data_IF_009166135390
#
_entry.id   IF_009166135390
#
_cell.length_a   1.000
_cell.length_b   1.000
_cell.length_c   1.000
_cell.angle_alpha   90.00
_cell.angle_beta   90.00
_cell.angle_gamma   90.00
#
_symmetry.space_group_name_H-M   'P 1'
#
loop_
_entity.id
_entity.type
_entity.pdbx_description
1 polymer ?
#
# COMPACT_ATOMS: atom_id res chain seq x y z
N UNK A 1 52.49 -15.94 34.15
CA UNK A 1 52.76 -15.20 32.77
C UNK A 1 51.99 -15.12 32.01
N UNK A 2 50.50 -14.95 31.75
CA UNK A 2 49.36 -15.50 30.95
C UNK A 2 49.26 -14.23 29.84
N UNK A 3 49.58 -14.72 28.67
CA UNK A 3 48.81 -13.62 27.33
C UNK A 3 47.71 -13.75 27.15
N UNK A 4 47.10 -13.30 27.27
CA UNK A 4 45.51 -13.22 26.89
C UNK A 4 45.32 -12.29 25.31
N UNK A 5 45.15 -13.38 24.65
CA UNK A 5 45.01 -12.65 23.24
C UNK A 5 43.82 -12.28 23.14
N UNK A 6 44.01 -10.99 22.58
CA UNK A 6 42.89 -10.03 22.28
C UNK A 6 42.44 -10.24 21.17
N UNK A 7 41.36 -10.73 21.10
CA UNK A 7 40.26 -10.69 20.09
C UNK A 7 39.79 -9.80 19.27
N UNK A 8 40.46 -9.45 18.47
CA UNK A 8 39.92 -8.01 17.73
C UNK A 8 38.15 -7.92 17.37
N UNK A 9 37.52 -7.71 18.09
CA UNK A 9 36.14 -7.59 17.72
C UNK A 9 36.16 -6.48 16.33
N UNK A 10 36.28 -6.42 15.52
CA UNK A 10 35.57 -5.46 14.32
C UNK A 10 34.30 -5.25 14.13
N UNK A 11 33.93 -4.01 14.66
CA UNK A 11 32.83 -3.68 14.48
C UNK A 11 31.90 -3.95 12.77
N UNK A 12 30.64 -4.66 13.31
CA UNK A 12 30.01 -4.95 11.74
C UNK A 12 29.03 -3.44 11.38
N UNK A 13 30.52 -2.65 11.14
CA UNK A 13 29.53 -1.20 10.22
C UNK A 13 30.01 -0.44 9.27
N UNK A 14 30.33 -1.46 8.51
CA UNK A 14 30.39 -1.03 6.85
C UNK A 14 29.79 -1.77 6.21
N UNK A 15 28.28 -1.57 6.62
CA UNK A 15 26.95 -2.15 5.54
C UNK A 15 27.03 -0.66 4.31
N UNK A 16 27.60 -1.08 3.19
CA UNK A 16 27.68 -0.40 2.17
C UNK A 16 25.80 -0.07 2.06
N UNK A 17 25.64 1.32 2.18
CA UNK A 17 23.87 1.42 2.49
C UNK A 17 23.64 1.95 0.58
N UNK A 18 23.73 1.48 0.02
CA UNK A 18 22.93 1.54 -1.61
C UNK A 18 21.66 2.30 -1.50
N UNK A 19 21.51 3.34 -1.47
CA UNK A 19 20.58 4.37 -1.30
C UNK A 19 19.16 4.96 -2.77
N UNK A 20 18.90 3.71 -3.16
CA UNK A 20 17.89 4.49 -4.20
C UNK A 20 16.56 5.06 -3.89
N UNK A 21 16.79 6.35 -4.50
CA UNK A 21 16.04 7.46 -4.43
C UNK A 21 14.97 7.36 -5.94
N UNK A 22 13.93 6.69 -5.80
CA UNK A 22 12.76 7.27 -7.31
C UNK A 22 11.94 8.33 -6.68
N UNK A 23 11.45 9.68 -7.18
CA UNK A 23 11.19 10.53 -7.22
C UNK A 23 9.94 10.41 -8.56
N UNK A 24 8.68 10.24 -8.32
CA UNK A 24 7.85 10.06 -9.76
C UNK A 24 6.96 11.07 -9.17
N UNK A 25 7.00 11.87 -10.22
CA UNK A 25 6.28 13.44 -9.98
C UNK A 25 4.42 12.94 -10.41
N UNK A 26 3.64 13.26 -9.63
CA UNK A 26 2.21 13.15 -9.23
C UNK A 26 1.06 13.34 -10.25
N UNK A 27 0.24 11.86 -10.42
CA UNK A 27 -0.59 11.37 -11.71
C UNK A 27 -1.61 13.06 -11.22
N UNK A 28 -1.95 13.45 -10.56
CA UNK A 28 -3.10 14.40 -10.59
C UNK A 28 -3.16 15.23 -11.27
N UNK A 29 -2.76 15.09 -12.32
CA UNK A 29 -3.01 16.80 -13.97
C UNK A 29 -3.45 15.56 -15.22
N UNK A 30 -3.94 14.44 -15.24
CA UNK A 30 -4.85 13.89 -16.46
C UNK A 30 -6.00 14.86 -16.29
N UNK A 31 -7.18 15.20 -15.92
CA UNK A 31 -8.10 16.44 -15.95
C UNK A 31 -7.63 17.24 -15.39
N UNK A 32 -6.59 17.85 -15.09
CA UNK A 32 -6.24 19.33 -15.74
C UNK A 32 -5.43 19.42 -16.33
N UNK A 33 -5.44 18.53 -18.01
CA UNK A 33 -4.76 18.86 -19.05
C UNK A 33 -5.94 19.32 -20.03
N UNK A 34 -5.65 20.28 -20.63
CA UNK A 34 -6.26 20.55 -22.01
C UNK A 34 -6.84 19.47 -22.71
N UNK A 35 -8.42 19.72 -23.01
CA UNK A 35 -9.59 19.23 -23.84
C UNK A 35 -8.94 18.57 -24.69
N UNK A 36 -8.27 19.56 -25.69
CA UNK A 36 -7.42 18.75 -26.97
C UNK A 36 -6.53 17.66 -27.29
N UNK A 37 -5.63 18.02 -25.72
CA UNK A 37 -4.65 16.64 -25.70
C UNK A 37 -5.30 15.86 -24.99
N UNK A 38 -6.62 15.83 -24.22
CA UNK A 38 -7.25 14.57 -24.00
C UNK A 38 -8.36 13.61 -24.68
N UNK A 39 -8.50 14.35 -25.90
CA UNK A 39 -9.05 13.58 -26.72
C UNK A 39 -8.06 13.27 -27.79
N UNK A 40 -6.48 13.91 -27.88
CA UNK A 40 -5.67 13.18 -28.84
C UNK A 40 -5.26 11.75 -27.80
N UNK A 41 -5.34 11.81 -26.70
CA UNK A 41 -4.64 10.88 -25.39
C UNK A 41 -5.99 9.49 -25.55
N UNK A 42 -7.29 10.08 -25.86
CA UNK A 42 -8.20 9.30 -25.89
C UNK A 42 -8.34 7.86 -27.26
N UNK A 43 -8.45 8.80 -28.28
CA UNK A 43 -8.21 8.59 -29.15
C UNK A 43 -7.28 7.40 -30.16
N UNK A 44 -5.84 8.05 -28.99
CA UNK A 44 -4.71 6.71 -28.80
C UNK A 44 -4.99 5.61 -27.99
N UNK A 45 -5.76 5.77 -27.53
CA UNK A 45 -6.08 4.62 -26.30
C UNK A 45 -5.57 4.57 -25.38
N UNK A 46 -4.95 5.50 -24.74
CA UNK A 46 -4.20 5.88 -23.38
C UNK A 46 -4.70 6.07 -22.34
N UNK A 47 -5.99 6.89 -22.68
CA UNK A 47 -7.01 7.39 -21.44
C UNK A 47 -8.52 6.46 -21.78
N UNK A 48 -9.31 6.75 -20.73
CA UNK A 48 -10.68 6.01 -20.93
C UNK A 48 -11.23 6.70 -20.32
N UNK A 49 -12.31 7.56 -20.17
CA UNK A 49 -13.46 8.21 -19.28
C UNK A 49 -14.26 7.15 -18.49
N UNK A 50 -13.72 7.80 -17.46
CA UNK A 50 -14.69 6.66 -16.45
C UNK A 50 -15.07 7.10 -15.16
N UNK A 51 -16.74 7.00 -14.84
CA UNK A 51 -16.74 7.88 -13.92
C UNK A 51 -16.75 9.81 -13.70
N UNK A 52 -17.40 10.01 -12.54
CA UNK A 52 -17.52 11.54 -12.62
C UNK A 52 -17.48 12.28 -11.03
N UNK A 53 -16.30 13.37 -11.49
CA UNK A 53 -16.53 13.81 -9.76
C UNK A 53 -17.84 14.34 -9.06
N UNK A 54 -17.74 15.20 -7.68
CA UNK A 54 -19.08 15.48 -7.28
C UNK A 54 -19.59 16.72 -7.83
N UNK A 55 -19.07 17.41 -8.72
CA UNK A 55 -19.23 18.79 -9.36
C UNK A 55 -19.48 18.24 -10.87
N UNK A 56 -19.92 16.80 -11.45
CA UNK A 56 -20.63 16.35 -12.41
C UNK A 56 -19.49 16.36 -13.74
N UNK A 57 -18.13 16.77 -13.23
CA UNK A 57 -17.14 16.93 -14.31
C UNK A 57 -16.52 15.41 -15.19
N UNK A 58 -16.12 14.74 -16.13
CA UNK A 58 -16.04 13.79 -16.28
C UNK A 58 -14.47 13.29 -16.04
N UNK A 59 -14.26 12.00 -15.58
CA UNK A 59 -12.99 11.84 -14.86
C UNK A 59 -12.52 10.80 -15.71
N UNK A 60 -10.87 10.82 -16.28
CA UNK A 60 -10.09 10.53 -17.31
C UNK A 60 -9.60 9.45 -16.45
N UNK A 61 -8.78 8.07 -16.77
CA UNK A 61 -8.26 7.39 -16.22
C UNK A 61 -7.43 6.89 -17.27
N UNK A 62 -6.32 6.02 -16.66
CA UNK A 62 -4.43 5.67 -17.72
C UNK A 62 -5.59 4.31 -18.55
N UNK A 63 -5.27 4.02 -19.29
CA UNK A 63 -5.31 2.26 -19.84
C UNK A 63 -3.63 1.31 -19.13
N UNK A 64 -2.97 1.69 -19.13
CA UNK A 64 -1.55 1.86 -19.34
C UNK A 64 -0.69 1.79 -18.12
N UNK A 65 -0.07 0.56 -17.79
CA UNK A 65 1.14 0.82 -16.10
C UNK A 65 2.16 1.04 -16.41
N UNK A 66 3.11 2.15 -15.90
CA UNK A 66 4.63 2.05 -15.78
C UNK A 66 5.13 0.88 -14.84
N UNK A 67 6.13 0.08 -15.11
CA UNK A 67 6.83 -0.57 -14.46
C UNK A 67 8.57 -0.41 -14.22
N UNK A 68 9.20 0.02 -12.90
CA UNK A 68 10.20 0.39 -12.81
C UNK A 68 11.24 -0.62 -12.18
N UNK A 69 12.22 -1.05 -12.82
CA UNK A 69 12.72 -2.04 -12.35
C UNK A 69 14.60 -1.34 -11.62
N UNK A 70 15.06 -2.13 -10.36
CA UNK A 70 16.38 -2.28 -10.61
C UNK A 70 17.08 -3.07 -10.27
N UNK A 71 18.24 -3.50 -11.15
CA UNK A 71 18.90 -4.39 -11.09
C UNK A 71 20.15 -4.21 -10.39
N UNK A 72 21.15 -5.10 -9.53
CA UNK A 72 21.96 -4.74 -8.67
C UNK A 72 23.28 -6.09 -8.78
N UNK A 73 24.42 -6.22 -8.73
CA UNK A 73 25.26 -7.79 -8.86
C UNK A 73 25.28 -7.85 -7.22
N UNK A 74 25.64 -8.60 -6.51
CA UNK A 74 26.06 -8.60 -5.41
C UNK A 74 26.72 -10.33 -5.37
N UNK A 75 28.23 -9.74 -5.47
CA UNK A 75 29.43 -10.89 -4.90
C UNK A 75 29.49 -11.38 -3.01
N UNK A 76 29.15 -12.43 -3.54
CA UNK A 76 29.27 -13.12 -2.11
C UNK A 76 30.22 -14.56 -1.98
N UNK A 77 31.32 -14.54 -1.10
CA UNK A 77 32.36 -15.61 -0.94
C UNK A 77 31.82 -16.28 0.06
N UNK A 78 32.17 -17.18 -0.42
CA UNK A 78 31.98 -18.84 0.78
C UNK A 78 31.62 -18.58 1.87
N UNK A 79 30.70 -18.69 2.90
CA UNK A 79 30.09 -18.17 4.31
C UNK A 79 30.08 -17.35 4.78
N UNK A 80 30.40 -15.98 4.18
CA UNK A 80 29.74 -14.20 3.30
C UNK A 80 28.55 -14.40 4.47
N UNK A 81 28.57 -13.57 5.26
CA UNK A 81 27.45 -13.17 5.48
C UNK A 81 26.99 -11.43 5.09
N UNK A 82 25.77 -11.28 4.53
CA UNK A 82 25.66 -9.78 4.13
C UNK A 82 24.53 -9.20 4.11
N UNK A 83 24.69 -7.97 5.18
CA UNK A 83 23.40 -7.56 5.40
C UNK A 83 22.79 -6.44 4.17
N UNK A 84 21.95 -7.13 3.44
CA UNK A 84 20.60 -6.22 2.47
C UNK A 84 19.85 -5.32 3.23
N UNK A 85 19.88 -4.06 2.92
CA UNK A 85 18.34 -2.76 3.42
C UNK A 85 18.04 -2.54 2.22
N UNK A 86 17.01 -2.42 2.07
CA UNK A 86 16.15 -1.50 1.06
C UNK A 86 14.96 -0.61 1.83
N UNK A 87 15.32 0.57 1.46
CA UNK A 87 14.65 1.40 2.11
C UNK A 87 14.33 2.58 0.59
N UNK A 88 12.72 2.80 0.21
CA UNK A 88 12.25 3.20 -0.41
C UNK A 88 11.10 3.94 -0.26
N UNK A 89 10.34 5.26 -1.11
CA UNK A 89 9.28 5.71 -0.93
C UNK A 89 8.58 5.55 -2.26
N UNK A 90 7.53 4.63 -2.23
CA UNK A 90 7.02 4.29 -3.24
C UNK A 90 6.14 5.39 -3.89
N UNK A 91 5.91 5.69 -4.83
CA UNK A 91 4.60 6.48 -5.70
C UNK A 91 3.08 5.82 -5.39
N UNK A 92 3.23 6.19 -4.15
CA UNK A 92 1.60 6.26 -3.20
C UNK A 92 0.70 6.82 -4.51
N UNK A 93 0.08 5.83 -5.58
CA UNK A 93 -0.84 6.53 -5.62
C UNK A 93 -1.92 6.52 -4.94
N UNK A 94 -3.02 7.52 -4.73
CA UNK A 94 -4.43 7.06 -4.14
C UNK A 94 -5.45 7.50 -4.98
N UNK A 95 -6.56 6.45 -4.88
CA UNK A 95 -7.32 6.99 -5.64
C UNK A 95 -8.57 7.44 -4.84
N UNK A 96 -9.17 8.46 -5.41
CA UNK A 96 -10.09 9.44 -4.94
C UNK A 96 -11.19 8.31 -4.97
N UNK A 97 -11.81 8.52 -3.61
CA UNK A 97 -13.17 7.57 -3.27
C UNK A 97 -12.43 6.13 -3.20
N UNK A 98 -13.43 4.94 -2.62
CA UNK A 98 -13.31 3.74 -2.19
C UNK A 98 -14.61 2.54 -2.45
N UNK A 99 -14.68 1.86 -3.14
CA UNK A 99 -15.56 0.98 -3.79
C UNK A 99 -16.22 0.39 -2.74
N UNK A 100 -15.40 0.44 -1.48
CA UNK A 100 -16.28 0.06 -0.16
C UNK A 100 -16.63 0.70 0.78
N UNK A 101 -17.16 2.20 -0.08
CA UNK A 101 -18.14 2.98 1.09
C UNK A 101 -19.77 2.23 0.76
N UNK A 102 -20.85 2.08 1.48
CA UNK A 102 -21.38 2.39 1.88
C UNK A 102 -22.95 2.53 0.13
N UNK A 103 -22.55 3.67 -0.03
CA UNK A 103 -23.20 3.72 -1.01
C UNK A 103 -22.80 3.16 -2.61
N UNK A 104 -21.33 2.72 -2.35
CA UNK A 104 -20.98 2.33 -3.99
C UNK A 104 -20.64 0.83 -3.84
N UNK A 105 -20.68 0.15 -1.85
CA UNK A 105 -20.24 -1.48 -2.24
C UNK A 105 -21.79 -2.08 -2.71
N UNK A 106 -23.02 -1.54 -1.95
CA UNK A 106 -24.31 -1.73 -2.45
C UNK A 106 -24.79 -1.83 -3.86
N UNK A 107 -23.75 -1.56 -4.62
CA UNK A 107 -24.71 -0.65 -6.21
C UNK A 107 -24.21 -2.45 -6.78
N UNK A 108 -25.54 -3.05 -7.60
CA UNK A 108 -24.85 -4.26 -8.41
C UNK A 108 -23.84 -4.21 -9.39
N UNK A 109 -23.51 -3.17 -9.93
CA UNK A 109 -23.00 -2.76 -11.11
C UNK A 109 -21.50 -3.17 -10.81
N UNK A 110 -21.55 -2.67 -9.37
CA UNK A 110 -20.23 -2.97 -8.24
C UNK A 110 -19.22 -4.20 -8.01
N UNK A 111 -21.03 -5.23 -7.54
CA UNK A 111 -20.63 -6.02 -6.96
C UNK A 111 -19.23 -7.09 -6.93
N UNK A 112 -18.26 -6.78 -8.49
CA UNK A 112 -17.49 -7.95 -9.07
C UNK A 112 -16.05 -7.18 -8.34
N UNK A 113 -16.18 -5.70 -8.58
CA UNK A 113 -14.88 -5.17 -7.40
C UNK A 113 -14.81 -4.82 -6.41
N UNK A 114 -15.94 -4.51 -5.45
CA UNK A 114 -15.89 -5.28 -4.11
C UNK A 114 -15.60 -6.46 -3.92
N UNK A 115 -16.18 -7.57 -4.81
CA UNK A 115 -16.05 -8.86 -4.24
C UNK A 115 -13.81 -9.41 -4.44
N UNK A 116 -13.46 -8.56 -5.23
CA UNK A 116 -11.92 -8.69 -5.56
C UNK A 116 -11.67 -7.94 -4.41
N UNK A 117 -12.23 -6.51 -4.46
CA UNK A 117 -11.18 -6.06 -3.16
C UNK A 117 -10.84 -6.50 -1.66
N UNK A 118 -12.62 -7.39 -1.53
CA UNK A 118 -12.43 -7.82 -0.22
C UNK A 118 -11.62 -9.38 -0.40
N UNK A 119 -11.53 -10.13 -1.28
CA UNK A 119 -10.64 -10.89 -1.60
C UNK A 119 -8.68 -10.58 -1.43
N UNK A 120 -9.06 -9.85 -1.89
CA UNK A 120 -7.21 -9.05 -2.22
C UNK A 120 -6.84 -9.01 -0.99
N UNK A 121 -7.68 -8.24 -0.03
CA UNK A 121 -6.78 -7.40 1.12
C UNK A 121 -7.63 -7.63 2.53
N UNK A 122 -8.51 -8.81 2.45
CA UNK A 122 -8.81 -9.79 3.51
C UNK A 122 -9.91 -8.57 3.94
N UNK A 123 -10.74 -7.84 3.56
CA UNK A 123 -11.50 -7.14 4.12
C UNK A 123 -13.03 -7.66 4.64
N UNK A 124 -13.30 -7.95 6.17
CA UNK A 124 -14.16 -8.05 6.90
C UNK A 124 -15.46 -6.87 7.63
N UNK A 125 -16.19 -7.66 7.95
CA UNK A 125 -17.37 -6.91 8.73
C UNK A 125 -17.13 -5.42 9.29
N UNK A 126 -16.16 -6.06 10.08
CA UNK A 126 -15.71 -4.75 11.19
C UNK A 126 -15.12 -3.49 10.62
N UNK A 127 -14.28 -3.98 9.57
CA UNK A 127 -13.34 -2.74 8.61
C UNK A 127 -14.34 -2.38 7.60
N UNK A 128 -15.55 -2.77 7.11
CA UNK A 128 -16.61 -2.23 5.88
C UNK A 128 -17.59 -0.91 7.20
N UNK A 129 -17.81 -1.34 8.27
CA UNK A 129 -18.41 -0.94 9.67
C UNK A 129 -17.37 0.83 9.90
N UNK A 130 -16.03 0.47 10.47
CA UNK A 130 -14.99 1.53 9.89
C UNK A 130 -15.18 2.69 8.72
N UNK A 131 -15.19 1.69 7.52
CA UNK A 131 -15.45 3.12 6.31
C UNK A 131 -17.08 3.87 6.50
N UNK A 132 -17.80 2.67 6.71
CA UNK A 132 -19.10 3.22 6.89
C UNK A 132 -19.36 4.52 8.06
N UNK A 133 -18.87 4.28 9.02
CA UNK A 133 -18.51 5.65 10.27
C UNK A 133 -17.82 6.83 9.30
N UNK A 134 -16.91 6.47 8.71
CA UNK A 134 -15.78 7.65 8.04
C UNK A 134 -16.86 8.30 6.81
N UNK A 135 -17.35 7.61 5.90
CA UNK A 135 -18.11 8.03 4.80
C UNK A 135 -19.66 8.77 5.27
N UNK A 136 -20.05 8.18 5.91
CA UNK A 136 -21.56 8.24 6.15
C UNK A 136 -22.05 7.68 4.44
N UNK A 137 -23.50 7.68 4.70
CA UNK A 137 -23.63 6.84 3.40
C UNK A 137 -24.20 8.00 2.45
N UNK A 138 -23.55 9.25 2.34
CA UNK A 138 -23.91 10.10 0.75
C UNK A 138 -23.45 8.90 0.03
N UNK A 139 -24.01 9.41 -1.27
CA UNK A 139 -24.01 9.29 -2.43
C UNK A 139 -22.60 9.50 -2.91
N UNK A 140 -22.45 11.13 -2.81
CA UNK A 140 -21.35 11.81 -2.87
C UNK A 140 -20.43 11.44 -2.02
N UNK A 141 -19.02 11.59 -2.46
CA UNK A 141 -17.87 11.14 -1.34
C UNK A 141 -17.58 12.88 -0.78
N UNK A 142 -18.46 13.03 -0.06
CA UNK A 142 -18.28 14.64 1.51
C UNK A 142 -17.43 14.53 1.92
N UNK A 143 -17.09 13.31 2.87
CA UNK A 143 -15.78 12.78 3.44
C UNK A 143 -14.57 12.83 3.34
N UNK A 144 -14.38 13.18 1.85
CA UNK A 144 -13.21 13.07 1.09
C UNK A 144 -12.39 11.95 1.40
N UNK A 145 -13.46 10.56 0.92
CA UNK A 145 -12.71 9.13 1.37
C UNK A 145 -11.39 9.12 0.10
N UNK A 146 -10.21 8.61 0.26
CA UNK A 146 -9.14 8.32 -0.25
C UNK A 146 -8.70 6.88 0.05
N UNK A 147 -8.45 6.69 -0.75
CA UNK A 147 -7.96 4.85 -0.91
C UNK A 147 -6.38 4.98 -1.40
N UNK A 148 -5.49 4.06 -0.47
CA UNK A 148 -4.24 3.92 -0.74
C UNK A 148 -4.14 2.64 -1.07
N UNK A 149 -3.40 1.76 -1.91
CA UNK A 149 -3.44 0.42 -2.02
C UNK A 149 -1.61 0.33 -2.37
N UNK A 150 -1.02 -0.74 -1.09
CA UNK A 150 0.41 -0.96 -1.14
C UNK A 150 0.30 -2.46 -1.68
N UNK A 151 1.04 -2.77 -2.81
CA UNK A 151 1.31 -4.23 -3.05
C UNK A 151 3.02 -4.66 -3.12
N UNK A 152 3.07 -5.72 -1.85
CA UNK A 152 4.50 -5.72 -2.13
C UNK A 152 5.19 -7.31 -2.51
N UNK A 153 5.42 -7.40 -3.47
CA UNK A 153 5.84 -8.77 -4.01
C UNK A 153 7.09 -9.33 -3.21
N UNK A 154 6.45 -10.56 -2.13
CA UNK A 154 7.29 -11.47 -1.23
C UNK A 154 8.38 -12.26 -2.25
N UNK A 155 9.36 -12.69 -2.29
CA UNK A 155 10.05 -13.35 -2.98
C UNK A 155 9.54 -15.60 -2.55
N UNK A 156 9.56 -16.03 -3.77
CA UNK A 156 9.05 -17.41 -3.29
C UNK A 156 9.64 -18.18 -4.44
N UNK A 157 10.31 -19.15 -3.49
CA UNK A 157 10.99 -20.07 -4.12
C UNK A 157 13.02 -19.34 -3.58
N UNK A 158 13.01 -18.79 -3.13
CA UNK A 158 13.97 -18.47 -3.16
C UNK A 158 15.28 -19.60 -2.66
N UNK A 159 15.99 -19.04 -1.45
CA UNK A 159 17.51 -20.34 -0.66
C UNK A 159 16.93 -20.47 0.31
N UNK A 160 15.71 -20.78 0.32
CA UNK A 160 14.62 -21.49 1.91
C UNK A 160 13.79 -20.27 2.51
N UNK A 161 13.04 -20.82 3.88
CA UNK A 161 12.28 -20.41 4.10
C UNK A 161 13.14 -19.09 5.25
N UNK A 162 12.99 -17.90 5.64
CA UNK A 162 13.62 -16.92 6.22
C UNK A 162 13.20 -17.32 8.15
N UNK A 163 14.48 -17.54 8.37
CA UNK A 163 14.50 -18.21 9.67
C UNK A 163 13.59 -17.09 10.90
N UNK A 164 14.32 -15.73 10.77
CA UNK A 164 13.07 -14.78 11.09
C UNK A 164 12.64 -13.98 10.33
N UNK A 165 11.41 -13.33 10.53
CA UNK A 165 10.26 -12.85 10.22
C UNK A 165 9.99 -11.43 10.99
N UNK A 166 9.58 -10.54 10.43
CA UNK A 166 9.58 -9.35 11.22
C UNK A 166 8.75 -8.27 10.25
N UNK A 167 6.98 -7.78 10.64
CA UNK A 167 6.20 -7.42 9.77
C UNK A 167 6.22 -6.20 10.71
N UNK A 168 6.30 -5.41 10.35
CA UNK A 168 5.98 -3.27 11.25
C UNK A 168 5.25 -2.82 9.99
N UNK A 169 3.75 -2.39 10.52
CA UNK A 169 2.81 -2.03 9.49
C UNK A 169 2.56 -0.61 10.40
N UNK A 170 2.56 0.86 10.08
CA UNK A 170 2.53 1.95 10.63
C UNK A 170 1.81 2.86 9.80
N UNK A 171 0.17 2.99 10.01
CA UNK A 171 -0.87 3.48 9.23
C UNK A 171 -1.00 5.07 9.57
N UNK A 172 0.28 5.43 10.38
CA UNK A 172 0.59 7.25 10.50
C UNK A 172 -0.48 7.81 10.88
N UNK A 173 -2.02 7.81 11.27
CA UNK A 173 -2.71 7.98 11.68
C UNK A 173 -3.76 7.70 12.05
N UNK A 174 -3.57 7.94 13.80
CA UNK A 174 -5.14 7.40 14.53
C UNK A 174 -6.41 7.03 13.56
N UNK A 175 -6.63 7.99 12.74
CA UNK A 175 -8.30 8.26 12.20
C UNK A 175 -8.06 7.40 10.80
N UNK A 176 -7.34 6.97 10.27
CA UNK A 176 -6.74 6.39 8.74
C UNK A 176 -7.09 4.81 9.41
N UNK A 177 -8.10 3.95 8.22
CA UNK A 177 -8.01 2.39 8.56
C UNK A 177 -7.05 1.77 7.93
N UNK A 178 -6.48 0.91 8.20
CA UNK A 178 -5.85 0.19 8.00
C UNK A 178 -5.89 -1.50 7.67
N UNK A 179 -5.70 -2.44 6.19
CA UNK A 179 -5.99 -3.53 6.37
C UNK A 179 -5.17 -4.35 5.46
N UNK A 180 -4.40 -5.32 6.26
CA UNK A 180 -3.77 -6.66 5.55
C UNK A 180 -3.57 -7.84 6.10
N UNK A 181 -3.20 -8.74 5.28
CA UNK A 181 -3.27 -10.29 5.46
C UNK A 181 -2.17 -10.30 6.49
N UNK A 182 -2.35 -10.60 7.93
CA UNK A 182 -1.79 -11.26 8.83
C UNK A 182 -1.91 -12.03 9.56
N UNK A 183 -1.13 -13.13 9.71
CA UNK A 183 -1.28 -13.89 11.19
C UNK A 183 -0.32 -13.30 12.32
N UNK A 184 -1.42 -13.57 13.80
CA UNK A 184 -0.71 -13.24 15.12
C UNK A 184 -0.86 -11.71 14.92
N UNK A 185 -1.43 -11.07 14.22
CA UNK A 185 -1.45 -9.02 14.76
C UNK A 185 -1.27 -9.06 15.91
N UNK A 186 -0.34 -7.86 16.05
CA UNK A 186 -0.32 -7.38 17.54
C UNK A 186 -0.19 -5.59 17.43
N UNK A 187 -1.23 -5.18 18.12
CA UNK A 187 -0.93 -3.89 18.11
C UNK A 187 0.29 -3.53 18.72
N UNK A 188 1.04 -2.57 18.49
CA UNK A 188 2.17 -2.08 19.69
C UNK A 188 2.27 -0.88 19.81
N UNK A 189 1.42 0.13 19.13
CA UNK A 189 1.37 1.36 19.57
C UNK A 189 -0.36 1.34 18.82
N UNK A 190 -1.10 2.92 18.71
CA UNK A 190 -2.15 2.96 17.88
C UNK A 190 -2.62 3.39 16.73
N UNK A 191 -1.41 3.27 16.01
CA UNK A 191 -1.01 3.69 14.74
C UNK A 191 -0.21 2.60 13.95
N UNK A 192 0.79 1.62 15.01
CA UNK A 192 1.56 0.26 14.53
C UNK A 192 1.04 -0.52 14.78
N UNK A 193 1.09 -1.96 14.10
CA UNK A 193 0.72 -3.28 14.10
C UNK A 193 2.08 -3.88 13.48
N UNK A 194 2.30 -5.32 14.43
CA UNK A 194 3.02 -6.24 14.24
C UNK A 194 2.81 -7.34 14.21
N UNK A 195 3.65 -8.45 13.68
CA UNK A 195 3.50 -9.60 13.34
C UNK A 195 5.17 -10.32 13.44
N UNK A 196 4.86 -11.39 13.97
CA UNK A 196 6.56 -12.36 14.09
C UNK A 196 6.28 -13.78 13.58
N UNK A 197 7.41 -14.44 12.69
CA UNK A 197 7.53 -15.38 12.28
C UNK A 197 8.66 -16.41 12.48
N UNK A 198 8.60 -17.32 12.81
CA UNK A 198 9.90 -18.17 12.66
C UNK A 198 9.47 -19.11 11.18
N UNK A 199 10.86 -19.46 10.65
CA UNK A 199 10.92 -20.55 9.43
C UNK A 199 9.89 -19.71 8.25
N UNK A 200 9.77 -18.42 8.36
CA UNK A 200 8.59 -18.11 7.67
C UNK A 200 8.65 -18.30 6.13
N UNK A 201 7.93 -18.75 5.15
CA UNK A 201 7.76 -18.97 3.58
C UNK A 201 6.28 -17.98 3.09
N UNK A 202 6.60 -17.11 3.04
CA UNK A 202 5.32 -16.36 2.03
C UNK A 202 4.40 -17.18 1.21
N UNK A 203 3.38 -17.21 1.51
CA UNK A 203 2.35 -18.34 0.47
C UNK A 203 1.60 -17.15 -0.34
N UNK A 204 1.67 -15.87 -0.39
CA UNK A 204 1.21 -15.03 -0.98
C UNK A 204 2.06 -13.57 -0.94
N UNK A 205 1.87 -12.70 -1.82
CA UNK A 205 1.99 -11.03 -1.71
C UNK A 205 1.40 -10.83 -0.44
N UNK A 206 2.32 -9.84 -0.31
CA UNK A 206 1.91 -8.70 0.84
C UNK A 206 1.52 -7.44 0.60
N UNK A 207 0.02 -7.10 0.92
CA UNK A 207 -0.98 -6.67 0.30
C UNK A 207 -1.67 -5.11 1.26
N UNK A 208 -1.70 -4.28 1.29
CA UNK A 208 -1.97 -3.22 2.59
C UNK A 208 -3.06 -2.30 1.98
N UNK A 209 -4.46 -2.10 2.13
CA UNK A 209 -4.86 -1.00 2.00
C UNK A 209 -5.16 -0.07 3.47
N UNK A 210 -4.82 1.08 2.62
CA UNK A 210 -5.20 2.27 3.91
C UNK A 210 -6.33 2.83 2.91
N UNK A 211 -7.25 3.22 4.26
CA UNK A 211 -8.33 4.12 3.57
C UNK A 211 -8.47 5.48 4.65
N UNK A 212 -8.32 6.64 4.21
CA UNK A 212 -8.97 7.94 4.43
C UNK A 212 -9.77 8.86 4.49
N UNK A 213 -9.88 9.59 5.21
CA UNK A 213 -11.15 10.62 5.19
C UNK A 213 -11.13 11.37 6.44
N UNK A 214 -11.94 12.61 6.38
CA UNK A 214 -12.44 13.29 7.53
C UNK A 214 -13.59 12.44 7.88
N UNK A 215 -13.99 11.95 9.24
CA UNK A 215 -14.97 11.60 10.27
C UNK A 215 -15.90 12.50 9.62
N UNK A 216 -17.26 12.03 9.59
CA UNK A 216 -18.55 12.95 9.37
C UNK A 216 -18.67 12.89 11.21
N UNK A 217 -19.06 14.40 11.10
CA UNK A 217 -19.84 14.91 12.91
C UNK A 217 -20.70 13.87 13.04
N UNK A 218 -20.29 13.26 14.12
CA UNK A 218 -21.52 11.95 14.89
C UNK A 218 -22.93 12.93 15.00
N UNK A 219 -23.73 12.80 14.09
CA UNK A 219 -25.26 13.63 14.99
C UNK A 219 -24.99 13.07 16.45
N UNK A 220 -25.77 14.38 17.25
CA UNK A 220 -25.57 14.42 18.43
C UNK A 220 -26.44 12.94 18.58
N UNK A 221 -26.21 11.80 19.48
CA UNK A 221 -27.07 10.48 20.26
C UNK A 221 -28.65 11.22 21.01
N UNK A 222 -29.48 11.59 19.98
CA UNK A 222 -30.84 11.87 21.15
C UNK A 222 -31.04 10.47 22.57
#
# INVERSE_FOLDING_TARGET
MARQSKACRRDFNDAAQLKFTARLRRFAQLNATDPAVREKLREAGLIVESGTSADGTPLFFPTWSVRTGFKGKLLMAPGQKVDLQLSYQPSLGSSPDSVLRKALRDKPELAQEVAKRRADYCVDPPFLGGVAKMSGDDEANSSGVKETRIHVRLARGGIGPAHEYRLVVDKGAETRLVLFCANNLKSVTKTRFETRAQDFTPTDDLRILLIDGKPKPSAPSR
#
